data_IF_408461717196
#
_entry.id   IF_408461717196
#
_cell.length_a   1.000
_cell.length_b   1.000
_cell.length_c   1.000
_cell.angle_alpha   90.00
_cell.angle_beta   90.00
_cell.angle_gamma   90.00
#
_symmetry.space_group_name_H-M   'P 1'
#
loop_
_entity.id
_entity.type
_entity.pdbx_description
1 polymer ?
#
# COMPACT_ATOMS: atom_id res chain seq x y z
N UNK A 1 17.45 11.99 6.28
CA UNK A 1 16.56 11.03 5.83
C UNK A 1 17.30 10.18 4.91
N UNK A 2 17.64 8.83 5.10
CA UNK A 2 17.98 8.16 4.14
C UNK A 2 17.50 7.29 3.36
N UNK A 3 17.90 7.06 2.22
CA UNK A 3 17.55 6.67 1.29
C UNK A 3 17.87 5.33 0.86
N UNK A 4 17.64 4.59 0.43
CA UNK A 4 17.64 3.03 -0.49
C UNK A 4 16.91 3.13 -2.12
N UNK A 5 17.56 2.71 -3.30
CA UNK A 5 16.56 2.88 -4.27
C UNK A 5 17.12 1.51 -4.69
N UNK A 6 15.77 1.55 -5.17
CA UNK A 6 15.68 -0.03 -5.98
C UNK A 6 14.81 0.54 -7.85
N UNK A 7 15.49 0.28 -8.60
CA UNK A 7 14.68 1.05 -9.76
C UNK A 7 14.29 -0.61 -10.76
N UNK A 8 12.91 -0.24 -11.09
CA UNK A 8 13.21 -0.71 -12.83
C UNK A 8 11.95 -0.56 -13.58
N UNK A 9 13.54 0.70 -14.01
CA UNK A 9 13.04 1.58 -15.36
C UNK A 9 12.40 2.46 -15.22
N UNK A 10 11.08 3.10 -14.77
CA UNK A 10 10.66 4.11 -14.78
C UNK A 10 10.15 4.37 -13.25
N UNK A 11 9.70 3.72 -12.41
CA UNK A 11 8.81 3.33 -11.33
C UNK A 11 10.06 3.84 -10.25
N UNK A 12 10.10 4.98 -9.30
CA UNK A 12 11.07 4.96 -7.90
C UNK A 12 10.15 4.53 -7.06
N UNK A 13 10.61 3.42 -6.18
CA UNK A 13 10.28 3.34 -4.81
C UNK A 13 10.88 3.46 -4.04
N UNK A 14 10.31 4.36 -2.70
CA UNK A 14 11.71 4.59 -1.73
C UNK A 14 11.21 4.44 -0.58
N UNK A 15 11.70 3.67 0.43
CA UNK A 15 11.57 3.58 1.91
C UNK A 15 12.03 4.16 3.07
N UNK A 16 11.60 4.44 4.01
CA UNK A 16 12.14 5.76 4.86
C UNK A 16 11.48 5.13 5.74
N UNK A 17 12.34 5.51 6.83
CA UNK A 17 11.83 5.35 8.45
C UNK A 17 12.18 7.25 8.95
N UNK A 18 11.33 7.80 9.24
CA UNK A 18 10.46 9.36 9.23
C UNK A 18 10.86 9.36 11.19
N UNK A 19 11.62 10.68 11.29
CA UNK A 19 11.25 10.97 12.99
C UNK A 19 10.32 11.13 13.17
N UNK A 20 10.19 11.36 14.75
CA UNK A 20 8.82 11.33 14.96
C UNK A 20 8.29 13.23 15.40
N UNK A 21 9.22 13.89 15.10
CA UNK A 21 8.86 15.23 15.25
C UNK A 21 8.19 15.48 13.15
N UNK A 22 9.03 14.78 12.58
CA UNK A 22 8.02 14.71 11.00
C UNK A 22 6.81 13.99 10.74
N UNK A 23 6.65 13.02 11.93
CA UNK A 23 5.66 12.10 11.68
C UNK A 23 4.46 12.73 12.36
N UNK A 24 4.77 13.55 13.48
CA UNK A 24 3.31 14.34 14.39
C UNK A 24 3.06 15.43 13.51
N UNK A 25 3.77 16.27 12.46
CA UNK A 25 3.49 16.94 11.83
C UNK A 25 2.98 16.66 10.32
N UNK A 26 2.90 15.53 10.23
CA UNK A 26 2.60 14.86 8.71
C UNK A 26 1.17 14.40 8.71
N UNK A 27 0.99 13.63 10.11
CA UNK A 27 -0.77 12.78 10.37
C UNK A 27 -0.63 12.94 11.45
N UNK A 28 -0.09 14.39 12.45
CA UNK A 28 -0.69 14.90 13.48
C UNK A 28 -1.09 13.73 14.88
N UNK A 29 -1.07 14.08 15.87
CA UNK A 29 -0.72 13.33 16.86
C UNK A 29 -1.20 11.88 16.83
N UNK A 30 -1.68 11.15 15.67
CA UNK A 30 -2.16 10.13 15.37
C UNK A 30 -1.54 8.51 15.89
N UNK A 31 -1.04 8.04 16.71
CA UNK A 31 0.00 7.21 16.80
C UNK A 31 -0.24 6.15 16.26
N UNK A 32 -1.70 5.74 16.02
CA UNK A 32 -2.33 4.27 15.81
C UNK A 32 -2.15 4.40 13.91
N UNK A 33 -1.27 4.96 12.96
CA UNK A 33 -1.05 5.23 12.32
C UNK A 33 0.41 4.21 11.71
N UNK A 34 0.45 3.10 11.44
CA UNK A 34 1.67 2.09 11.08
C UNK A 34 2.59 2.23 9.82
N UNK A 35 1.59 2.99 8.62
CA UNK A 35 2.67 3.09 7.58
C UNK A 35 1.67 4.26 7.04
N UNK A 36 2.84 4.87 5.71
CA UNK A 36 2.23 6.07 5.26
C UNK A 36 2.62 5.94 3.66
N UNK A 37 2.03 5.99 2.59
CA UNK A 37 2.46 6.02 1.16
C UNK A 37 2.15 7.03 0.50
N UNK A 38 3.16 7.80 -0.01
CA UNK A 38 2.84 8.85 -0.70
C UNK A 38 2.91 8.69 -2.01
N UNK A 39 2.33 9.03 -3.16
CA UNK A 39 2.18 8.49 -4.66
C UNK A 39 1.92 9.48 -4.88
N UNK A 40 3.21 10.07 -6.48
CA UNK A 40 3.15 10.59 -7.64
C UNK A 40 2.94 9.97 -8.84
N UNK A 41 2.04 10.64 -9.15
CA UNK A 41 1.41 10.43 -11.14
C UNK A 41 2.65 10.77 -11.75
N UNK A 42 2.54 10.55 -13.49
CA UNK A 42 3.51 10.39 -13.90
C UNK A 42 3.87 11.81 -14.11
N UNK A 43 2.85 12.70 -14.29
CA UNK A 43 2.68 14.14 -14.19
C UNK A 43 3.30 15.29 -12.98
N UNK A 44 3.97 14.23 -12.40
CA UNK A 44 4.67 14.47 -10.89
C UNK A 44 3.93 15.37 -10.15
N UNK A 45 1.92 14.94 -9.70
CA UNK A 45 1.23 15.62 -8.98
C UNK A 45 1.50 14.54 -7.92
N UNK A 46 0.77 14.83 -6.66
CA UNK A 46 0.90 14.05 -5.37
C UNK A 46 -0.51 13.78 -5.53
N UNK A 47 -0.72 12.25 -5.33
CA UNK A 47 -1.71 11.62 -5.01
C UNK A 47 -1.98 11.73 -3.34
N UNK A 48 -2.90 12.14 -2.89
CA UNK A 48 -3.77 12.13 -1.40
C UNK A 48 -4.91 11.32 -1.28
N UNK A 49 -4.78 11.43 -0.26
CA UNK A 49 -6.06 10.20 0.17
C UNK A 49 -7.40 10.48 0.19
N UNK A 50 -7.65 12.34 -0.22
CA UNK A 50 -9.08 12.26 -0.56
C UNK A 50 -9.48 12.52 -2.31
N UNK A 51 -8.06 11.90 -2.98
CA UNK A 51 -8.55 11.75 -4.14
C UNK A 51 -8.23 10.36 -4.56
N UNK A 52 -7.89 9.12 -3.58
CA UNK A 52 -7.75 7.75 -3.42
C UNK A 52 -8.63 6.57 -3.42
N UNK A 53 -9.51 7.31 -2.63
CA UNK A 53 -11.13 6.25 -2.53
C UNK A 53 -11.19 5.97 -3.45
N UNK A 54 -11.20 4.05 -4.38
CA UNK A 54 -11.47 3.65 -5.60
C UNK A 54 -10.29 4.01 -6.25
N UNK A 55 -9.20 4.30 -6.49
CA UNK A 55 -7.75 4.34 -6.98
C UNK A 55 -7.63 2.66 -7.54
N UNK A 56 -7.77 2.60 -8.63
CA UNK A 56 -7.35 1.38 -9.76
C UNK A 56 -6.71 2.15 -10.80
N UNK A 57 -5.79 3.34 -10.88
CA UNK A 57 -4.91 3.97 -11.51
C UNK A 57 -4.03 3.77 -11.74
N UNK A 58 -3.14 2.89 -13.12
CA UNK A 58 -2.31 2.75 -13.40
C UNK A 58 -1.09 3.84 -13.66
N UNK A 59 -1.48 5.36 -13.29
CA UNK A 59 -1.12 6.71 -13.54
C UNK A 59 0.07 6.76 -12.05
N UNK A 60 1.15 6.49 -12.12
CA UNK A 60 2.15 5.90 -10.67
C UNK A 60 3.46 6.44 -11.50
N UNK A 61 4.50 7.44 -11.13
CA UNK A 61 5.46 7.45 -11.72
C UNK A 61 6.44 7.45 -10.65
N UNK A 62 6.12 7.82 -9.14
CA UNK A 62 6.90 7.58 -7.71
C UNK A 62 5.71 6.99 -6.64
N UNK A 63 6.79 6.35 -6.09
CA UNK A 63 6.12 6.02 -4.30
C UNK A 63 6.90 6.35 -3.34
N UNK A 64 6.73 7.15 -2.01
CA UNK A 64 7.38 6.64 -0.68
C UNK A 64 6.65 5.80 0.06
N UNK A 65 7.37 5.02 0.66
CA UNK A 65 6.39 4.15 2.04
C UNK A 65 7.44 4.96 3.34
N UNK A 66 6.58 5.38 4.37
CA UNK A 66 7.09 5.93 5.71
C UNK A 66 6.55 5.12 6.35
N UNK A 67 7.59 4.30 6.92
CA UNK A 67 6.67 2.95 8.65
C UNK A 67 6.77 3.99 9.54
N UNK A 68 5.82 4.11 10.03
CA UNK A 68 5.64 4.86 11.70
C UNK A 68 6.64 4.62 12.75
N UNK A 69 7.85 5.41 13.00
CA UNK A 69 8.40 5.68 14.13
C UNK A 69 8.10 4.85 15.37
N UNK A 70 6.87 4.52 15.64
CA UNK A 70 6.17 4.12 17.03
C UNK A 70 6.23 2.38 16.80
N UNK A 71 6.48 2.30 15.37
CA UNK A 71 6.72 0.65 14.79
C UNK A 71 8.23 0.19 15.68
N UNK A 72 8.16 -0.67 16.43
CA UNK A 72 9.46 -1.14 17.30
C UNK A 72 9.29 -2.30 16.63
N UNK A 73 10.92 -2.93 17.91
CA UNK A 73 11.22 -4.66 17.55
C UNK A 73 10.12 -5.38 18.29
N UNK A 74 9.20 -4.53 19.01
CA UNK A 74 8.41 -5.50 19.58
C UNK A 74 6.80 -5.90 18.82
N UNK A 75 6.78 -4.85 17.92
CA UNK A 75 5.89 -5.49 17.10
C UNK A 75 6.01 -6.41 15.98
N UNK A 76 4.93 -7.59 16.06
CA UNK A 76 5.22 -8.71 15.67
C UNK A 76 6.12 -8.62 14.25
N UNK A 77 6.61 -9.38 13.57
CA UNK A 77 7.13 -9.54 12.37
C UNK A 77 5.77 -10.06 11.30
N UNK A 78 4.49 -10.37 11.93
CA UNK A 78 3.09 -10.42 11.02
C UNK A 78 2.85 -9.25 10.66
N UNK A 79 2.88 -8.46 11.63
CA UNK A 79 2.12 -6.99 11.50
C UNK A 79 3.20 -6.06 10.74
N UNK A 80 4.33 -5.81 11.01
CA UNK A 80 5.40 -5.46 10.05
C UNK A 80 5.86 -5.68 8.99
N UNK A 81 5.19 -7.17 8.44
CA UNK A 81 5.40 -7.40 7.23
C UNK A 81 3.93 -7.35 6.09
N UNK A 82 2.89 -6.89 7.55
CA UNK A 82 1.38 -6.87 7.21
C UNK A 82 1.42 -5.14 6.27
N UNK A 83 2.10 -4.48 6.94
CA UNK A 83 2.00 -2.78 7.03
C UNK A 83 3.02 -2.54 5.52
N UNK A 84 4.16 -3.35 5.46
CA UNK A 84 5.29 -3.30 4.49
C UNK A 84 4.11 -3.33 3.08
N UNK A 85 3.74 -4.66 3.00
CA UNK A 85 3.02 -5.07 1.83
C UNK A 85 1.52 -3.96 1.66
N UNK A 86 1.06 -3.39 2.73
CA UNK A 86 -0.45 -2.71 2.80
C UNK A 86 0.03 -1.22 2.02
N UNK A 87 1.44 -0.71 2.50
CA UNK A 87 2.22 0.26 1.57
C UNK A 87 2.36 0.15 0.18
N UNK A 88 2.69 -1.02 0.34
CA UNK A 88 3.19 -1.28 -1.62
C UNK A 88 2.05 -1.58 -2.31
N UNK A 89 0.88 -2.16 -1.65
CA UNK A 89 -0.48 -2.14 -2.48
C UNK A 89 -1.12 -0.49 -2.65
N UNK A 90 -0.33 0.27 -2.21
CA UNK A 90 -1.19 1.68 -2.60
C UNK A 90 -0.01 1.76 -3.50
N UNK A 91 1.27 2.00 -3.41
CA UNK A 91 2.62 2.13 -4.38
C UNK A 91 2.15 1.15 -6.03
N UNK A 92 1.51 0.28 -5.66
CA UNK A 92 0.46 -0.11 -7.32
C UNK A 92 -0.25 0.22 -7.18
N UNK A 93 -1.43 0.91 -6.90
CA UNK A 93 -2.37 1.63 -7.25
C UNK A 93 -3.46 0.94 -6.65
N UNK A 94 -3.34 0.20 -5.45
CA UNK A 94 -4.82 -0.49 -4.64
C UNK A 94 -4.63 0.58 -3.59
N UNK A 95 -6.47 1.18 -3.56
CA UNK A 95 -6.63 1.79 -2.54
C UNK A 95 -7.13 0.94 -1.67
N UNK A 96 -7.84 1.07 -0.28
CA UNK A 96 -8.42 1.17 0.86
C UNK A 96 -9.26 0.59 -0.07
N UNK A 97 -9.86 -1.13 0.52
CA UNK A 97 -10.65 -1.94 0.08
C UNK A 97 -11.48 -1.87 1.51
N UNK A 98 -12.81 -1.13 1.53
CA UNK A 98 -13.86 -1.11 2.89
C UNK A 98 -15.07 -1.63 2.05
N UNK A 99 -15.17 -2.07 0.87
CA UNK A 99 -16.28 -2.46 0.53
C UNK A 99 -16.36 -3.17 -0.81
N UNK A 100 -17.46 -4.43 -0.83
CA UNK A 100 -17.62 -5.35 -2.36
C UNK A 100 -17.46 -4.47 -3.46
N UNK A 101 -16.26 -4.48 -4.04
CA UNK A 101 -16.24 -4.08 -5.87
C UNK A 101 -16.76 -5.07 -6.87
N UNK A 102 -18.15 -4.85 -7.57
CA UNK A 102 -18.45 -5.62 -8.94
C UNK A 102 -17.76 -5.81 -9.83
N UNK A 103 -16.66 -5.29 -10.09
CA UNK A 103 -15.44 -5.99 -10.83
C UNK A 103 -14.83 -7.13 -10.37
N UNK A 104 -14.65 -7.18 -8.88
CA UNK A 104 -14.03 -8.23 -8.31
C UNK A 104 -14.65 -9.13 -8.22
N UNK A 105 -14.48 -11.04 -8.47
CA UNK A 105 -15.88 -12.05 -8.12
C UNK A 105 -15.40 -12.02 -6.09
N UNK A 106 -14.15 -11.76 -5.75
CA UNK A 106 -13.69 -11.85 -4.53
C UNK A 106 -13.38 -10.69 -3.89
N UNK A 107 -14.37 -11.06 -2.33
CA UNK A 107 -14.64 -9.32 -1.74
C UNK A 107 -14.19 -9.67 -0.44
N UNK A 108 -13.80 -8.10 -0.71
CA UNK A 108 -12.20 -8.21 0.16
C UNK A 108 -12.35 -8.58 1.98
N UNK A 109 -13.40 -9.03 2.50
CA UNK A 109 -13.75 -9.47 3.75
C UNK A 109 -14.17 -11.24 3.77
N UNK A 110 -14.21 -11.96 2.90
CA UNK A 110 -14.66 -12.90 2.89
C UNK A 110 -13.29 -13.75 1.75
N UNK A 111 -12.59 -13.14 1.43
CA UNK A 111 -11.23 -14.48 0.85
C UNK A 111 -10.81 -15.00 2.07
N UNK A 112 -9.75 -16.15 2.25
CA UNK A 112 -9.26 -16.34 3.18
C UNK A 112 -7.89 -15.64 3.33
N UNK A 113 -7.60 -15.04 4.44
CA UNK A 113 -6.94 -14.27 4.88
C UNK A 113 -7.18 -12.32 4.88
N UNK A 114 -8.32 -12.47 4.33
CA UNK A 114 -8.72 -10.93 3.78
C UNK A 114 -7.59 -10.12 3.36
N UNK A 115 -8.46 -9.41 2.66
CA UNK A 115 -7.64 -8.04 1.65
C UNK A 115 -6.81 -7.55 2.39
N UNK A 116 -5.37 -7.85 2.09
CA UNK A 116 -4.25 -6.45 2.57
C UNK A 116 -4.37 -5.29 2.95
N UNK A 117 -5.39 -4.94 1.47
CA UNK A 117 -5.70 -3.44 2.11
C UNK A 117 -6.90 -2.86 2.77
N UNK A 118 -7.67 -4.23 3.46
CA UNK A 118 -7.91 -3.80 5.07
C UNK A 118 -7.47 -3.04 5.79
N UNK A 119 -8.01 -2.61 6.91
CA UNK A 119 -7.42 -2.09 7.83
C UNK A 119 -7.42 -3.18 8.99
N UNK A 120 -7.15 -4.59 8.38
CA UNK A 120 -7.68 -5.28 9.41
C UNK A 120 -6.06 -6.15 9.42
N UNK A 121 -5.44 -6.41 10.18
CA UNK A 121 -3.44 -7.04 10.16
C UNK A 121 -4.05 -8.79 10.52
N UNK A 122 -4.73 -9.49 8.96
CA UNK A 122 -4.99 -10.75 9.03
C UNK A 122 -4.42 -11.38 8.06
N UNK A 123 -3.48 -10.62 6.75
CA UNK A 123 -2.85 -11.09 5.53
C UNK A 123 -1.60 -10.32 5.78
N UNK A 124 -0.19 -11.58 5.94
CA UNK A 124 1.15 -10.51 5.39
C UNK A 124 1.19 -10.28 3.69
N UNK A 125 0.36 -10.68 3.02
CA UNK A 125 0.70 -10.89 1.70
C UNK A 125 -0.61 -11.03 0.92
N UNK A 126 -0.20 -10.55 -0.50
CA UNK A 126 -1.64 -10.73 -0.97
C UNK A 126 -2.33 -11.68 -1.22
N UNK A 127 -3.87 -11.19 -0.98
CA UNK A 127 -4.62 -12.40 -1.57
C UNK A 127 -5.08 -12.67 -2.60
N UNK A 128 -6.40 -13.42 -3.17
CA UNK A 128 -7.04 -13.47 -4.35
C UNK A 128 -8.02 -12.45 -4.56
N UNK A 129 -8.29 -11.74 -3.74
CA UNK A 129 -8.92 -10.06 -3.92
C UNK A 129 -7.69 -9.48 -4.34
N UNK A 130 -6.78 -8.72 -3.83
CA UNK A 130 -5.48 -8.25 -4.08
C UNK A 130 -5.05 -8.53 -5.14
N UNK A 131 -4.74 -9.83 -5.67
CA UNK A 131 -4.48 -10.32 -6.88
C UNK A 131 -5.79 -10.12 -8.30
N UNK A 132 -6.32 -9.94 -7.69
CA UNK A 132 -7.40 -9.76 -9.13
C UNK A 132 -7.69 -8.27 -9.25
N UNK A 133 -7.51 -7.44 -8.03
CA UNK A 133 -7.60 -6.06 -8.35
C UNK A 133 -6.71 -5.58 -9.33
N UNK A 134 -5.25 -6.02 -9.69
CA UNK A 134 -4.08 -6.31 -10.17
C UNK A 134 -3.90 -6.41 -10.97
N UNK A 135 -5.02 -7.67 -11.80
CA UNK A 135 -4.87 -8.25 -12.33
C UNK A 135 -6.46 -7.47 -13.69
N UNK A 136 -7.34 -7.02 -12.88
CA UNK A 136 -8.17 -6.09 -13.45
C UNK A 136 -7.62 -4.49 -13.83
N UNK A 137 -6.64 -4.22 -12.84
CA UNK A 137 -6.44 -2.91 -12.83
C UNK A 137 -5.09 -2.79 -14.14
N UNK A 138 -4.38 -4.02 -14.11
CA UNK A 138 -3.03 -3.77 -15.16
C UNK A 138 -3.45 -4.58 -16.46
N UNK A 139 -4.73 -5.81 -16.26
CA UNK A 139 -4.89 -5.84 -17.78
C UNK A 139 -4.15 -7.70 -18.36
N UNK A 140 -3.51 -8.03 -17.07
CA UNK A 140 -2.72 -9.45 -17.14
C UNK A 140 -2.55 -10.08 -16.13
N UNK A 141 -2.74 -12.04 -16.34
CA UNK A 141 -2.94 -12.42 -15.61
C UNK A 141 -1.52 -12.61 -14.39
N UNK A 142 -1.53 -12.49 -13.13
CA UNK A 142 -0.13 -13.22 -12.32
C UNK A 142 -0.44 -14.28 -12.16
N UNK A 143 -1.96 -15.01 -11.86
CA UNK A 143 -1.48 -16.20 -11.45
C UNK A 143 -1.13 -17.30 -12.53
N UNK A 144 -0.27 -17.16 -13.98
CA UNK A 144 0.18 -18.45 -14.36
C UNK A 144 1.65 -18.31 -14.79
N UNK A 145 2.20 -17.50 -14.00
CA UNK A 145 3.64 -17.41 -14.07
C UNK A 145 4.29 -18.60 -13.09
N UNK A 146 4.54 -19.45 -14.43
CA UNK A 146 5.28 -20.69 -13.94
C UNK A 146 6.74 -20.38 -13.81
#
# INVERSE_FOLDING_TARGET
MKFENTSFNSAKLFFATPTKEWWKATVGNNGNIAGLAFITNTDGIQITESNVIGINNRNIGAGSIFVSPYITASTSEFERTYILMHEMGHIIGLGHTDYDDFLNPYPPYTVPGRSVMTYNYLAQFLTLHDIYDVEIMYGFSCRNWK
#
